data_IF_680341214422
#
_entry.id   IF_680341214422
#
_cell.length_a   1.000
_cell.length_b   1.000
_cell.length_c   1.000
_cell.angle_alpha   90.00
_cell.angle_beta   90.00
_cell.angle_gamma   90.00
#
_symmetry.space_group_name_H-M   'P 1'
#
loop_
_entity.id
_entity.type
_entity.pdbx_description
1 polymer ?
#
# COMPACT_ATOMS: atom_id res chain seq x y z
N UNK A 1 -5.49 -20.37 17.38
CA UNK A 1 -5.76 -20.76 19.26
C UNK A 1 -5.34 -20.11 20.27
N UNK A 2 -6.06 -20.05 21.19
CA UNK A 2 -6.21 -19.46 22.35
C UNK A 2 -6.39 -20.12 23.46
N UNK A 3 -5.00 -19.75 24.23
CA UNK A 3 -4.32 -20.35 25.51
C UNK A 3 -3.82 -19.69 26.37
N UNK A 4 -3.29 -20.07 27.42
CA UNK A 4 -2.68 -19.35 28.88
C UNK A 4 -1.49 -20.28 29.25
N UNK A 5 -0.60 -19.60 30.16
CA UNK A 5 0.31 -20.25 30.51
C UNK A 5 0.59 -19.67 32.01
N UNK A 6 1.62 -20.62 32.80
CA UNK A 6 1.83 -19.81 33.80
C UNK A 6 3.32 -18.88 33.87
N UNK A 7 3.79 -19.50 32.87
CA UNK A 7 5.03 -18.32 32.14
C UNK A 7 4.54 -17.21 32.22
N UNK A 8 5.10 -16.01 32.83
CA UNK A 8 5.29 -14.62 32.91
C UNK A 8 6.12 -13.94 31.82
N UNK A 9 5.42 -13.09 31.12
CA UNK A 9 6.30 -11.95 30.18
C UNK A 9 6.18 -10.57 30.68
N UNK A 10 6.89 -10.19 31.04
CA UNK A 10 6.91 -8.80 31.21
C UNK A 10 6.23 -7.42 30.34
N UNK A 11 6.97 -8.33 29.02
CA UNK A 11 6.48 -7.51 28.05
C UNK A 11 5.64 -7.94 26.83
N UNK A 12 5.08 -7.41 25.91
CA UNK A 12 3.94 -7.87 24.53
C UNK A 12 5.37 -8.56 24.01
N UNK A 13 5.22 -9.92 23.81
CA UNK A 13 5.95 -10.46 22.91
C UNK A 13 5.38 -11.77 21.65
N UNK A 14 6.39 -11.47 20.46
CA UNK A 14 6.21 -12.13 19.59
C UNK A 14 7.18 -13.27 18.98
N UNK A 15 6.59 -14.26 19.10
CA UNK A 15 7.65 -15.46 18.73
C UNK A 15 6.94 -16.33 17.23
N UNK A 16 7.89 -16.49 16.49
CA UNK A 16 7.92 -16.78 14.86
C UNK A 16 8.69 -17.92 15.09
N UNK A 17 8.30 -19.23 14.64
CA UNK A 17 8.54 -20.31 14.45
C UNK A 17 8.45 -21.06 13.18
N UNK A 18 9.16 -21.76 12.38
CA UNK A 18 9.67 -21.84 11.50
C UNK A 18 9.09 -23.85 11.32
N UNK A 19 8.44 -24.30 10.54
CA UNK A 19 7.87 -25.81 10.11
C UNK A 19 8.27 -25.96 8.85
N UNK A 20 8.10 -27.19 8.28
CA UNK A 20 8.62 -27.65 6.95
C UNK A 20 6.66 -27.39 6.29
N UNK A 21 6.22 -26.76 6.89
CA UNK A 21 5.10 -26.77 6.20
C UNK A 21 4.67 -24.90 5.90
N UNK A 22 5.29 -24.19 6.94
CA UNK A 22 5.20 -22.61 7.15
C UNK A 22 5.79 -22.43 8.21
N UNK A 23 5.52 -20.72 8.55
CA UNK A 23 5.22 -20.44 9.69
C UNK A 23 4.10 -20.18 10.56
N UNK A 24 4.42 -20.80 12.33
CA UNK A 24 3.44 -19.81 12.89
C UNK A 24 4.03 -18.53 13.54
N UNK A 25 3.48 -18.05 14.21
CA UNK A 25 3.36 -17.17 15.25
C UNK A 25 2.59 -16.92 16.20
N UNK A 26 3.26 -16.67 17.48
CA UNK A 26 2.61 -16.64 19.08
C UNK A 26 2.35 -15.07 19.14
N UNK A 27 1.35 -14.93 20.17
CA UNK A 27 1.00 -13.32 20.51
C UNK A 27 1.24 -13.38 22.06
N UNK A 28 2.05 -12.71 22.79
CA UNK A 28 1.99 -13.66 24.08
C UNK A 28 2.12 -11.96 25.25
N UNK A 29 1.28 -12.07 26.10
CA UNK A 29 1.05 -11.02 27.01
C UNK A 29 0.33 -11.07 28.09
N UNK A 30 0.79 -10.76 29.25
CA UNK A 30 0.42 -11.05 30.57
C UNK A 30 -1.09 -10.89 30.47
N UNK A 31 -1.58 -11.45 31.03
CA UNK A 31 -3.26 -11.34 31.72
C UNK A 31 -4.06 -11.01 33.20
N UNK A 32 -2.67 -11.71 34.46
CA UNK A 32 -2.68 -11.18 35.25
C UNK A 32 -1.76 -11.18 35.98
N UNK A 33 -1.58 -11.45 37.70
CA UNK A 33 -0.53 -11.69 38.51
C UNK A 33 0.35 -13.08 37.77
N UNK A 34 0.13 -13.83 37.61
CA UNK A 34 0.07 -15.32 37.47
C UNK A 34 0.00 -16.07 36.61
N UNK A 35 -0.65 -15.33 35.22
CA UNK A 35 -0.85 -16.10 34.06
C UNK A 35 -0.40 -15.03 32.44
N UNK A 36 -0.21 -15.60 31.58
CA UNK A 36 -0.01 -15.00 30.26
C UNK A 36 -1.33 -15.38 29.11
N UNK A 37 -1.28 -14.73 28.57
CA UNK A 37 -2.16 -15.15 27.51
C UNK A 37 -1.26 -15.76 26.59
N UNK A 38 -1.66 -16.58 25.51
CA UNK A 38 -0.41 -17.41 24.71
C UNK A 38 -1.46 -17.45 23.17
N UNK A 39 -1.84 -16.97 22.07
CA UNK A 39 -2.51 -16.92 20.97
C UNK A 39 -1.82 -17.45 19.87
N UNK A 40 -1.93 -18.23 19.27
CA UNK A 40 -0.89 -19.05 17.94
C UNK A 40 -1.69 -18.80 16.81
N UNK A 41 -1.08 -18.05 16.15
CA UNK A 41 -1.93 -18.31 14.53
C UNK A 41 -0.93 -18.98 13.49
N UNK A 42 -1.63 -19.17 12.18
CA UNK A 42 -0.77 -19.68 10.98
C UNK A 42 -1.69 -19.93 10.12
N UNK A 43 -1.11 -19.32 8.93
CA UNK A 43 -1.98 -19.41 7.66
C UNK A 43 -3.06 -20.83 7.36
N UNK A 44 -4.11 -20.80 6.39
CA UNK A 44 -5.15 -21.73 6.54
C UNK A 44 -4.16 -23.13 6.04
N UNK A 45 -3.69 -22.81 5.28
CA UNK A 45 -2.76 -24.16 4.29
C UNK A 45 -1.67 -24.40 5.45
N UNK A 46 -0.77 -23.92 6.20
CA UNK A 46 -0.02 -24.09 7.34
C UNK A 46 -0.71 -25.31 8.09
N UNK A 47 -2.29 -24.64 8.65
CA UNK A 47 -2.68 -25.54 9.12
C UNK A 47 -3.64 -26.85 9.19
N UNK A 48 -4.06 -26.99 7.84
CA UNK A 48 -4.38 -28.39 7.56
C UNK A 48 -3.12 -29.13 7.10
N UNK A 49 -2.22 -28.43 6.50
CA UNK A 49 -1.16 -29.18 6.35
C UNK A 49 -0.28 -30.42 7.69
N UNK A 50 -0.45 -29.53 8.82
CA UNK A 50 -0.44 -30.28 9.78
C UNK A 50 -1.19 -31.19 10.39
N UNK A 51 -2.45 -31.25 10.06
CA UNK A 51 -3.66 -31.86 10.17
C UNK A 51 -4.41 -31.26 11.25
N UNK A 52 -3.97 -30.20 11.94
CA UNK A 52 -4.33 -29.66 13.00
C UNK A 52 -5.98 -29.27 12.66
N UNK A 53 -6.35 -29.30 11.77
CA UNK A 53 -8.24 -29.14 11.25
C UNK A 53 -8.84 -30.47 12.19
N UNK A 54 -8.21 -31.49 12.25
CA UNK A 54 -8.38 -33.07 12.90
C UNK A 54 -8.22 -33.24 14.42
N UNK A 55 -7.16 -31.94 14.85
CA UNK A 55 -6.61 -32.50 15.76
C UNK A 55 -7.59 -32.07 16.84
N UNK A 56 -7.61 -33.21 18.09
CA UNK A 56 -8.22 -32.58 19.45
C UNK A 56 -7.67 -31.31 19.77
N UNK A 57 -8.48 -30.96 20.97
CA UNK A 57 -7.93 -29.64 22.11
C UNK A 57 -6.33 -30.45 22.64
N UNK A 58 -6.15 -31.30 22.95
CA UNK A 58 -5.18 -31.86 24.03
C UNK A 58 -3.50 -31.79 22.50
N UNK A 59 -4.22 -32.25 21.16
CA UNK A 59 -3.26 -32.59 20.54
C UNK A 59 -2.85 -30.98 19.41
N UNK A 60 -3.81 -30.14 19.74
CA UNK A 60 -3.38 -29.03 19.34
C UNK A 60 -2.21 -28.30 20.66
N UNK A 61 -2.52 -28.77 21.41
CA UNK A 61 -1.67 -27.97 23.02
C UNK A 61 -0.21 -28.93 22.88
N UNK A 62 -0.32 -29.98 22.33
CA UNK A 62 0.76 -30.66 22.77
C UNK A 62 1.71 -30.37 21.70
N UNK A 63 1.32 -29.82 20.41
CA UNK A 63 1.81 -29.04 19.14
C UNK A 63 2.49 -27.98 19.45
N UNK A 64 1.45 -27.09 19.67
CA UNK A 64 2.18 -25.63 20.29
C UNK A 64 3.14 -25.68 21.27
N UNK A 65 2.86 -26.85 22.13
CA UNK A 65 4.35 -26.60 23.56
C UNK A 65 6.01 -27.22 23.10
N UNK A 66 5.56 -28.22 21.86
CA UNK A 66 6.27 -28.63 21.47
C UNK A 66 7.02 -27.56 20.24
N UNK A 67 5.95 -26.71 19.61
CA UNK A 67 6.67 -25.55 18.63
C UNK A 67 7.25 -24.64 19.19
N UNK A 68 6.61 -24.04 20.35
CA UNK A 68 7.10 -23.34 20.90
C UNK A 68 7.93 -23.83 22.37
N UNK A 69 8.63 -24.53 22.48
CA UNK A 69 9.51 -25.23 23.34
C UNK A 69 10.93 -24.04 24.09
N UNK A 70 11.35 -23.55 23.17
CA UNK A 70 12.44 -22.57 23.58
C UNK A 70 11.67 -21.29 24.27
N UNK A 71 10.72 -21.21 23.51
CA UNK A 71 9.76 -19.53 24.04
C UNK A 71 9.37 -20.26 25.29
N UNK A 72 8.72 -21.09 25.78
CA UNK A 72 7.94 -21.50 26.66
C UNK A 72 8.98 -22.48 28.21
N UNK A 73 10.07 -22.41 27.57
CA UNK A 73 11.44 -23.24 28.67
C UNK A 73 10.74 -24.27 29.38
N UNK A 74 9.67 -25.43 29.20
CA UNK A 74 9.38 -26.47 30.08
C UNK A 74 7.94 -25.89 31.03
N UNK A 75 7.75 -24.75 30.44
CA UNK A 75 5.67 -24.50 31.05
C UNK A 75 4.64 -24.90 30.23
N UNK A 76 3.76 -25.24 30.57
CA UNK A 76 2.54 -25.84 30.10
C UNK A 76 1.65 -24.76 29.47
N UNK A 77 0.89 -25.46 28.57
CA UNK A 77 0.01 -24.19 27.78
C UNK A 77 -1.45 -25.19 28.59
N UNK A 78 -2.17 -24.06 28.66
CA UNK A 78 -4.09 -24.69 28.98
C UNK A 78 -4.77 -23.84 28.35
N UNK A 79 -6.26 -24.27 28.33
CA UNK A 79 -7.15 -23.61 27.83
C UNK A 79 -7.98 -23.66 29.08
N UNK A 80 -9.18 -22.45 28.94
CA UNK A 80 -9.86 -22.29 29.42
C UNK A 80 -11.86 -22.70 28.61
N UNK A 81 -11.57 -22.93 27.33
CA UNK A 81 -12.10 -22.89 26.22
C UNK A 81 -13.21 -24.59 26.27
N UNK A 82 -13.11 -25.17 27.50
CA UNK A 82 -13.70 -26.39 27.84
C UNK A 82 -14.91 -26.27 26.99
N UNK A 83 -15.94 -25.53 26.56
CA UNK A 83 -16.92 -25.61 25.81
C UNK A 83 -17.35 -25.78 24.68
N UNK A 84 -16.21 -25.69 23.84
CA UNK A 84 -16.12 -25.52 22.42
C UNK A 84 -16.04 -26.97 22.13
N UNK A 85 -17.08 -27.22 20.83
CA UNK A 85 -16.81 -28.42 20.42
C UNK A 85 -16.76 -28.73 18.75
N UNK A 86 -14.99 -29.65 18.71
CA UNK A 86 -14.84 -29.55 17.42
C UNK A 86 -13.17 -28.94 17.60
N UNK A 87 -12.74 -27.91 16.52
CA UNK A 87 -11.98 -27.69 16.22
C UNK A 87 -11.17 -26.18 17.59
N UNK A 88 -10.38 -26.41 18.22
CA UNK A 88 -9.92 -25.35 19.03
C UNK A 88 -9.38 -23.97 18.36
N UNK A 89 -8.89 -24.46 17.01
CA UNK A 89 -8.88 -23.42 15.88
C UNK A 89 -9.66 -22.60 15.52
N UNK A 90 -9.84 -20.98 15.34
CA UNK A 90 -10.83 -20.26 15.24
C UNK A 90 -10.42 -19.20 14.05
N UNK A 91 -11.30 -18.82 13.32
CA UNK A 91 -10.52 -18.07 12.17
C UNK A 91 -11.41 -16.37 12.75
N UNK A 92 -10.58 -15.23 12.58
CA UNK A 92 -10.78 -14.34 13.25
C UNK A 92 -11.98 -13.54 12.61
N UNK A 93 -13.39 -13.36 13.25
CA UNK A 93 -14.24 -12.55 12.50
C UNK A 93 -14.17 -11.23 12.73
N UNK A 94 -14.64 -10.48 11.94
CA UNK A 94 -15.13 -9.41 11.58
C UNK A 94 -16.59 -8.65 11.63
N UNK A 95 -16.96 -8.51 13.20
CA UNK A 95 -18.07 -7.99 13.63
C UNK A 95 -17.80 -6.81 13.43
N UNK A 96 -19.29 -6.05 12.77
CA UNK A 96 -19.49 -4.93 12.52
C UNK A 96 -21.23 -4.42 12.83
N UNK A 97 -21.27 -3.61 13.41
CA UNK A 97 -22.93 -3.03 14.30
C UNK A 97 -23.05 -1.81 13.47
N UNK A 98 -23.88 -1.36 13.21
CA UNK A 98 -24.48 -0.17 12.30
C UNK A 98 -25.11 0.94 13.28
N UNK A 99 -25.89 -0.16 14.40
CA UNK A 99 -26.56 0.68 15.23
C UNK A 99 -26.11 0.12 16.95
N UNK A 100 -25.46 1.06 17.45
CA UNK A 100 -25.14 0.59 18.79
C UNK A 100 -26.02 0.86 20.05
N UNK A 101 -26.86 0.95 19.84
CA UNK A 101 -27.82 1.06 21.01
C UNK A 101 -29.09 1.07 20.32
N UNK A 102 -30.24 0.25 21.24
CA UNK A 102 -31.61 0.22 21.32
C UNK A 102 -32.45 0.45 22.34
N UNK A 103 -33.92 0.65 22.49
CA UNK A 103 -34.51 0.28 23.60
C UNK A 103 -35.01 -1.40 23.21
N UNK A 104 -34.36 -1.98 24.59
CA UNK A 104 -35.06 -3.14 24.50
C UNK A 104 -36.82 -3.87 24.59
N UNK A 105 -37.36 -4.93 24.54
CA UNK A 105 -38.84 -5.20 25.19
C UNK A 105 -38.69 -4.71 26.20
N UNK A 106 -38.12 -4.65 26.98
CA UNK A 106 -38.53 -4.48 28.63
C UNK A 106 -38.46 -2.70 28.88
N UNK A 107 -38.54 -2.02 27.84
CA UNK A 107 -38.08 -0.78 28.18
C UNK A 107 -36.77 0.25 28.67
N UNK A 108 -35.65 -0.70 28.42
CA UNK A 108 -34.33 -0.29 28.96
C UNK A 108 -33.56 0.14 27.90
N UNK A 109 -32.71 0.94 27.78
CA UNK A 109 -31.61 1.36 26.62
C UNK A 109 -30.82 0.20 27.19
N UNK A 110 -30.04 -0.25 25.50
CA UNK A 110 -29.18 -1.25 25.68
C UNK A 110 -27.80 -0.16 24.60
N UNK A 111 -27.16 -0.42 25.03
CA UNK A 111 -25.55 0.32 24.42
C UNK A 111 -24.22 -0.49 24.41
N UNK A 112 -23.93 -0.94 22.93
CA UNK A 112 -22.42 -1.27 23.00
C UNK A 112 -21.31 -0.19 23.01
N UNK A 113 -20.65 -0.91 24.04
CA UNK A 113 -19.12 -0.04 24.06
C UNK A 113 -17.96 -0.90 24.05
N UNK A 114 -16.76 -0.89 24.01
CA UNK A 114 -15.78 -1.72 23.96
C UNK A 114 -15.56 -2.28 22.80
N UNK A 115 -14.94 -3.96 23.03
CA UNK A 115 -15.12 -4.74 21.69
C UNK A 115 -15.91 -5.18 21.40
N UNK A 116 -17.47 -5.07 21.38
CA UNK A 116 -18.36 -5.28 21.16
C UNK A 116 -18.78 -4.35 19.78
N UNK A 117 -17.87 -2.97 20.18
CA UNK A 117 -18.31 -2.03 19.20
C UNK A 117 -17.06 -2.01 17.95
N UNK A 118 -16.22 -2.85 18.66
CA UNK A 118 -14.46 -1.71 18.17
C UNK A 118 -14.07 -3.31 17.60
N UNK A 119 -14.41 -4.52 17.19
CA UNK A 119 -13.90 -5.91 17.13
C UNK A 119 -12.29 -5.52 16.09
N UNK A 120 -11.42 -5.75 17.33
CA UNK A 120 -9.85 -5.52 16.98
C UNK A 120 -9.11 -6.99 16.59
N UNK A 121 -8.12 -6.51 15.50
CA UNK A 121 -7.06 -8.08 15.75
C UNK A 121 -6.47 -7.93 17.15
N UNK A 122 -6.45 -8.95 18.02
CA UNK A 122 -5.75 -9.48 19.30
C UNK A 122 -4.09 -8.90 19.56
N UNK A 123 -3.75 -8.78 18.36
CA UNK A 123 -2.11 -8.25 17.89
C UNK A 123 -2.04 -6.54 18.23
N UNK A 124 -2.99 -5.93 17.89
CA UNK A 124 -3.36 -4.45 18.46
C UNK A 124 -3.60 -3.82 20.03
N UNK A 125 -3.78 -4.84 20.66
CA UNK A 125 -3.95 -4.80 22.27
C UNK A 125 -4.80 -3.51 22.91
N UNK A 126 -5.89 -3.60 22.91
CA UNK A 126 -6.70 -1.99 23.38
C UNK A 126 -7.98 -2.47 24.21
N UNK A 127 -8.42 -3.46 24.00
CA UNK A 127 -9.88 -3.62 24.60
C UNK A 127 -10.23 -3.19 25.53
N UNK A 128 -9.94 -3.07 27.22
CA UNK A 128 -9.91 -2.46 28.16
C UNK A 128 -9.93 -1.17 27.67
N UNK A 129 -8.89 -0.63 26.81
CA UNK A 129 -8.77 1.03 26.82
C UNK A 129 -9.95 1.65 25.99
N UNK A 130 -10.76 0.72 25.04
CA UNK A 130 -11.70 1.04 24.19
C UNK A 130 -12.53 1.30 24.73
N UNK A 131 -13.09 0.28 25.68
CA UNK A 131 -14.50 0.43 26.70
C UNK A 131 -14.08 1.68 28.01
N UNK A 132 -13.26 1.71 27.98
CA UNK A 132 -12.78 2.76 28.99
C UNK A 132 -12.91 4.13 28.42
N UNK A 133 -12.71 4.43 26.82
CA UNK A 133 -12.67 5.69 26.18
C UNK A 133 -14.47 5.86 25.24
N UNK A 134 -14.87 4.73 25.56
CA UNK A 134 -16.55 4.59 25.00
C UNK A 134 -17.22 5.17 26.20
N UNK A 135 -16.75 4.81 27.49
CA UNK A 135 -17.50 5.27 28.99
C UNK A 135 -16.96 6.63 29.17
N UNK A 136 -16.02 7.22 28.71
CA UNK A 136 -16.01 8.72 29.06
C UNK A 136 -16.74 9.46 27.99
N UNK A 137 -17.11 8.93 26.73
CA UNK A 137 -17.48 9.77 25.74
C UNK A 137 -18.54 9.65 26.09
N UNK A 138 -19.44 8.54 26.71
CA UNK A 138 -20.91 8.40 26.86
C UNK A 138 -21.03 9.13 28.05
N UNK A 139 -20.35 9.20 28.92
CA UNK A 139 -20.12 10.26 29.78
C UNK A 139 -20.71 11.65 29.82
N UNK A 140 -19.82 12.21 28.63
CA UNK A 140 -19.69 13.77 28.38
C UNK A 140 -20.83 13.75 27.60
N UNK A 141 -21.02 13.00 27.05
CA UNK A 141 -22.61 13.51 26.00
C UNK A 141 -23.81 13.72 26.82
N UNK A 142 -23.89 12.56 28.21
CA UNK A 142 -24.98 12.84 29.19
C UNK A 142 -24.69 14.40 29.78
N UNK A 143 -23.13 14.71 30.17
CA UNK A 143 -23.23 16.03 30.76
C UNK A 143 -23.41 16.98 29.92
N UNK A 144 -23.35 16.67 28.43
CA UNK A 144 -23.70 18.02 27.35
C UNK A 144 -25.18 18.02 26.97
N UNK A 145 -25.37 17.31 26.69
CA UNK A 145 -27.43 17.01 26.47
C UNK A 145 -28.18 17.16 28.08
N UNK A 146 -27.62 16.48 29.20
CA UNK A 146 -28.77 16.34 30.50
C UNK A 146 -28.68 14.94 30.78
N UNK A 147 -29.05 14.48 31.96
CA UNK A 147 -29.29 13.53 32.47
C UNK A 147 -30.83 12.96 32.11
N UNK A 148 -31.62 13.62 31.95
CA UNK A 148 -32.82 13.53 31.80
C UNK A 148 -33.37 12.17 30.54
N UNK A 149 -34.18 11.13 31.13
CA UNK A 149 -34.75 10.20 30.35
C UNK A 149 -35.06 10.55 28.93
N UNK A 150 -35.77 11.98 28.28
CA UNK A 150 -35.93 12.63 27.23
C UNK A 150 -34.92 12.82 26.44
N UNK A 151 -33.89 12.95 27.00
CA UNK A 151 -32.56 13.15 26.06
C UNK A 151 -31.84 12.27 25.95
N UNK A 152 -32.02 10.42 26.07
CA UNK A 152 -31.48 9.61 25.76
C UNK A 152 -30.95 9.29 24.32
N UNK A 153 -32.25 9.27 23.81
CA UNK A 153 -32.12 9.40 21.98
C UNK A 153 -30.64 10.50 21.46
N UNK A 154 -30.43 11.57 21.78
CA UNK A 154 -29.71 12.63 21.13
C UNK A 154 -28.51 12.28 21.69
N UNK A 155 -28.26 11.46 23.29
CA UNK A 155 -27.17 11.38 23.98
C UNK A 155 -26.69 10.50 23.35
N UNK A 156 -27.39 9.28 22.88
CA UNK A 156 -26.94 7.89 22.38
C UNK A 156 -26.71 8.05 20.86
N UNK A 157 -27.09 9.27 20.10
CA UNK A 157 -27.41 9.03 18.84
C UNK A 157 -25.46 9.94 18.82
N UNK A 158 -25.45 11.22 19.13
CA UNK A 158 -24.19 12.06 19.47
C UNK A 158 -22.91 10.84 19.73
N UNK A 159 -23.03 9.99 20.75
CA UNK A 159 -21.77 9.54 20.99
C UNK A 159 -21.48 8.03 19.80
N UNK A 160 -23.01 7.56 19.58
CA UNK A 160 -22.13 6.42 18.16
C UNK A 160 -21.29 7.84 17.41
N UNK A 161 -21.80 8.62 16.85
CA UNK A 161 -21.39 9.77 15.95
C UNK A 161 -19.76 9.88 15.97
N UNK A 162 -19.43 10.27 17.37
CA UNK A 162 -18.55 10.79 17.64
C UNK A 162 -17.49 9.24 17.74
N UNK A 163 -17.87 8.29 18.21
CA UNK A 163 -16.97 7.28 18.34
C UNK A 163 -16.67 6.27 16.97
N UNK A 164 -18.06 6.60 16.21
CA UNK A 164 -18.15 5.48 14.78
C UNK A 164 -16.48 6.12 13.90
N UNK A 165 -16.06 7.47 13.88
CA UNK A 165 -14.68 7.89 13.76
C UNK A 165 -13.86 6.89 14.07
N UNK A 166 -13.51 6.50 15.46
CA UNK A 166 -12.43 6.17 16.49
C UNK A 166 -12.56 4.75 15.98
N UNK A 167 -13.71 4.06 16.14
CA UNK A 167 -13.70 2.59 15.55
C UNK A 167 -13.35 2.57 14.10
N UNK A 168 -13.79 2.97 13.54
CA UNK A 168 -13.32 3.28 11.99
C UNK A 168 -11.35 2.78 11.94
N UNK A 169 -11.17 3.84 12.65
CA UNK A 169 -9.58 4.13 12.91
C UNK A 169 -8.94 2.73 12.99
N UNK A 170 -9.50 2.42 14.25
CA UNK A 170 -9.11 1.32 15.16
C UNK A 170 -9.21 -0.16 13.78
N UNK A 171 -10.03 -0.10 13.78
CA UNK A 171 -10.47 -1.00 12.94
C UNK A 171 -9.60 -1.35 11.52
N UNK A 172 -9.72 -0.22 10.92
CA UNK A 172 -8.61 -0.20 9.52
C UNK A 172 -7.32 -0.59 10.06
N UNK A 173 -6.57 -0.37 11.75
CA UNK A 173 -5.28 -0.45 11.91
C UNK A 173 -5.15 -2.19 12.05
N UNK A 174 -6.34 -2.41 13.10
CA UNK A 174 -6.97 -3.74 12.95
C UNK A 174 -6.42 -4.72 11.71
N UNK A 175 -7.14 -4.30 11.12
CA UNK A 175 -6.94 -4.98 9.36
C UNK A 175 -5.85 -5.13 8.62
N UNK A 176 -5.15 -4.04 9.06
CA UNK A 176 -3.63 -3.65 8.36
C UNK A 176 -2.44 -4.87 9.17
N UNK A 177 -3.30 -4.84 10.21
CA UNK A 177 -2.03 -5.93 10.94
C UNK A 177 -2.24 -7.02 10.78
N UNK A 178 -3.58 -7.65 10.81
CA UNK A 178 -4.23 -9.04 10.30
C UNK A 178 -3.42 -9.71 8.54
N UNK A 179 -3.76 -8.53 7.61
CA UNK A 179 -3.33 -9.19 6.48
C UNK A 179 -1.74 -9.01 6.26
N UNK A 180 -1.39 -8.60 7.81
CA UNK A 180 0.51 -8.25 7.67
C UNK A 180 0.77 -9.59 8.42
N UNK A 181 0.15 -10.31 9.62
CA UNK A 181 0.36 -11.81 9.90
C UNK A 181 0.07 -12.80 8.91
N UNK A 182 -0.81 -13.16 7.80
CA UNK A 182 -1.56 -13.88 6.97
C UNK A 182 -0.91 -13.68 6.14
N UNK A 183 0.03 -13.07 5.67
CA UNK A 183 1.03 -13.30 4.64
C UNK A 183 2.86 -13.22 5.25
N UNK A 184 3.31 -13.31 6.41
CA UNK A 184 4.42 -13.16 7.02
C UNK A 184 4.97 -13.96 6.86
N UNK A 185 4.83 -15.27 6.71
CA UNK A 185 5.89 -15.81 6.30
C UNK A 185 6.92 -15.76 4.62
N UNK A 186 5.84 -15.76 3.74
CA UNK A 186 6.06 -15.17 2.76
C UNK A 186 6.84 -14.15 2.20
N UNK A 187 6.18 -13.20 2.44
CA UNK A 187 6.61 -11.60 2.13
C UNK A 187 7.55 -11.00 3.35
N UNK A 188 7.85 -11.60 4.28
CA UNK A 188 8.55 -10.74 5.80
C UNK A 188 9.61 -11.70 6.44
N UNK A 189 8.88 -12.83 6.64
CA UNK A 189 9.86 -13.78 7.49
C UNK A 189 10.88 -14.49 6.24
N UNK A 190 10.69 -15.05 5.63
CA UNK A 190 11.58 -15.38 4.46
C UNK A 190 12.26 -14.67 3.64
N UNK A 191 11.78 -13.39 3.40
CA UNK A 191 12.35 -12.14 2.25
C UNK A 191 13.44 -11.28 3.23
N UNK A 192 13.33 -10.58 4.56
CA UNK A 192 13.82 -9.69 5.46
C UNK A 192 15.16 -10.36 6.26
N UNK A 193 15.86 -9.48 6.58
CA UNK A 193 16.75 -10.05 7.52
C UNK A 193 16.01 -9.38 9.04
N UNK A 194 16.75 -9.79 10.27
CA UNK A 194 16.36 -9.44 11.69
C UNK A 194 15.80 -8.48 11.68
N UNK A 195 16.78 -7.12 11.47
CA UNK A 195 16.41 -5.75 12.06
C UNK A 195 15.04 -5.13 10.62
N UNK A 196 15.02 -5.57 9.72
CA UNK A 196 13.66 -5.12 8.69
C UNK A 196 13.03 -5.54 9.20
N UNK A 197 12.98 -6.84 9.57
CA UNK A 197 11.53 -7.46 9.76
C UNK A 197 11.05 -7.42 11.09
N UNK A 198 12.06 -6.92 12.24
CA UNK A 198 11.62 -6.59 13.20
C UNK A 198 10.67 -5.05 13.32
N UNK A 199 11.41 -3.84 12.30
CA UNK A 199 11.01 -2.47 12.00
C UNK A 199 9.76 -3.05 11.62
N UNK A 200 9.07 -3.71 10.26
CA UNK A 200 8.21 -4.35 9.68
C UNK A 200 7.12 -4.24 10.49
N UNK A 201 7.55 -4.95 11.58
CA UNK A 201 6.50 -5.75 12.81
C UNK A 201 5.89 -4.78 13.46
N UNK A 202 6.98 -3.87 14.00
CA UNK A 202 5.91 -2.84 14.87
C UNK A 202 6.03 -1.72 14.38
N UNK A 203 5.94 -1.68 13.14
CA UNK A 203 5.50 -0.33 11.80
C UNK A 203 4.14 -1.09 11.42
N UNK A 204 3.53 -1.83 11.25
CA UNK A 204 2.48 -3.14 10.91
C UNK A 204 1.49 -2.50 10.58
N UNK A 205 0.73 -1.91 11.88
CA UNK A 205 -0.64 -1.12 11.91
C UNK A 205 -0.72 0.34 11.49
N UNK A 206 0.72 0.67 10.82
CA UNK A 206 0.80 1.73 10.62
C UNK A 206 0.31 3.23 11.82
N UNK A 207 0.04 2.92 12.33
CA UNK A 207 -0.02 3.51 14.35
C UNK A 207 1.14 3.71 14.92
N UNK A 208 2.17 2.98 14.72
CA UNK A 208 3.44 3.35 15.16
C UNK A 208 4.18 4.08 14.17
N UNK A 209 4.96 4.70 13.96
CA UNK A 209 5.51 5.75 13.11
C UNK A 209 7.02 5.57 13.36
N UNK A 210 8.21 5.91 12.90
CA UNK A 210 9.30 5.88 13.12
C UNK A 210 9.79 6.66 13.93
N UNK A 211 9.30 8.09 14.26
CA UNK A 211 9.84 8.68 15.80
C UNK A 211 8.78 8.27 16.74
N UNK A 212 8.06 7.54 16.63
CA UNK A 212 6.81 6.82 17.73
C UNK A 212 7.77 6.13 18.32
N UNK A 213 8.65 5.09 17.65
CA UNK A 213 9.79 4.00 17.89
C UNK A 213 10.84 4.95 18.91
N UNK A 214 11.54 5.75 18.05
CA UNK A 214 12.04 6.87 18.76
C UNK A 214 11.85 7.32 20.51
N UNK A 215 10.53 7.68 20.18
CA UNK A 215 9.81 7.77 22.00
C UNK A 215 9.51 6.49 23.03
N UNK A 216 9.58 5.52 21.91
CA UNK A 216 9.58 4.23 22.66
C UNK A 216 10.62 3.42 23.13
N UNK A 217 11.26 3.19 22.62
CA UNK A 217 12.68 3.07 22.58
C UNK A 217 13.84 3.62 21.53
N UNK A 218 14.90 4.69 21.78
CA UNK A 218 16.05 5.68 21.51
C UNK A 218 16.71 4.26 21.01
N UNK A 219 17.68 4.23 21.52
CA UNK A 219 18.80 2.66 21.55
C UNK A 219 18.09 1.89 20.33
N UNK A 220 17.02 1.40 20.87
CA UNK A 220 16.88 0.08 19.80
C UNK A 220 16.53 0.93 18.26
N UNK A 221 16.05 2.07 18.09
CA UNK A 221 15.62 2.90 16.82
C UNK A 221 16.93 3.28 16.07
N UNK A 222 18.05 4.32 17.20
CA UNK A 222 19.37 4.41 16.53
C UNK A 222 19.80 3.26 16.00
N UNK A 223 19.95 2.14 16.81
CA UNK A 223 20.78 0.54 15.78
C UNK A 223 19.82 0.21 14.75
N UNK A 224 19.18 -0.25 14.50
CA UNK A 224 18.34 0.21 13.38
C UNK A 224 18.61 1.29 12.06
N UNK A 225 18.62 2.46 12.70
CA UNK A 225 19.11 3.56 11.46
C UNK A 225 20.44 3.25 11.26
N UNK A 226 21.34 2.71 12.12
CA UNK A 226 23.07 2.53 11.90
C UNK A 226 23.13 1.48 11.40
N UNK A 227 22.25 0.39 11.17
CA UNK A 227 22.65 -1.01 10.59
C UNK A 227 21.84 -0.60 9.27
N UNK A 228 20.86 0.29 8.78
CA UNK A 228 20.41 0.84 7.75
C UNK A 228 21.23 0.79 6.92
N UNK A 229 21.73 1.97 7.47
CA UNK A 229 22.78 3.29 7.47
C UNK A 229 24.27 2.44 6.66
N UNK A 230 24.19 1.34 7.38
CA UNK A 230 25.54 0.47 7.00
C UNK A 230 25.23 -0.57 5.40
N UNK A 231 24.06 -0.70 5.26
CA UNK A 231 24.01 -1.35 4.26
C UNK A 231 23.38 -0.27 2.85
N UNK A 232 23.48 0.62 2.73
CA UNK A 232 23.19 1.91 2.20
C UNK A 232 24.24 2.26 1.95
N UNK A 233 25.57 1.63 2.38
CA UNK A 233 26.98 2.61 2.03
C UNK A 233 27.20 4.04 2.60
N UNK A 234 26.43 4.71 3.85
CA UNK A 234 26.62 5.51 3.92
C UNK A 234 28.00 5.55 4.68
N UNK A 235 28.60 6.91 4.52
CA UNK A 235 29.69 6.44 5.25
C UNK A 235 29.97 7.46 6.71
N UNK A 236 28.31 7.33 7.01
CA UNK A 236 28.54 7.64 8.51
C UNK A 236 28.13 6.46 9.42
N UNK A 237 28.92 6.57 10.63
CA UNK A 237 28.11 5.41 11.96
C UNK A 237 27.56 6.40 12.03
N UNK A 238 26.87 7.61 11.88
CA UNK A 238 25.90 7.99 12.64
C UNK A 238 24.31 7.56 12.52
N UNK A 239 23.13 7.16 13.50
CA UNK A 239 22.00 7.33 12.90
C UNK A 239 21.28 7.87 12.53
N UNK A 240 21.10 7.63 10.97
CA UNK A 240 20.71 8.71 10.13
C UNK A 240 19.22 7.97 9.52
N UNK A 241 17.91 8.25 9.40
CA UNK A 241 16.50 8.46 9.16
C UNK A 241 16.53 7.29 8.02
N UNK A 242 16.35 6.52 7.69
CA UNK A 242 16.43 5.50 6.41
C UNK A 242 16.19 6.56 5.05
N UNK A 243 15.13 7.46 5.15
CA UNK A 243 15.03 8.69 4.15
C UNK A 243 16.21 9.39 3.55
N UNK A 244 16.88 9.43 4.74
CA UNK A 244 18.13 10.46 4.10
C UNK A 244 19.69 9.40 3.93
N UNK A 245 19.34 8.36 4.01
CA UNK A 245 20.84 7.32 3.38
C UNK A 245 20.68 7.55 1.97
N UNK A 246 21.91 7.45 1.64
CA UNK A 246 22.28 7.34 0.07
C UNK A 246 21.32 6.20 -0.76
N UNK A 247 21.44 6.14 -1.92
CA UNK A 247 21.21 5.14 -2.78
C UNK A 247 21.86 5.20 -3.80
N UNK A 248 22.00 4.10 -4.46
CA UNK A 248 22.53 3.88 -5.83
C UNK A 248 22.14 3.06 -6.31
N UNK A 249 22.06 3.08 -8.01
CA UNK A 249 21.11 2.74 -8.78
C UNK A 249 21.94 2.60 -10.15
N UNK A 250 22.56 1.28 -10.60
CA UNK A 250 23.55 1.41 -11.86
C UNK A 250 24.61 2.27 -11.83
N UNK A 251 24.78 3.36 -12.65
CA UNK A 251 25.89 4.26 -12.15
C UNK A 251 25.27 5.88 -12.00
N UNK A 252 23.93 5.64 -10.81
CA UNK A 252 23.20 6.89 -10.13
C UNK A 252 23.72 6.58 -9.26
N UNK A 253 24.02 8.41 -8.31
CA UNK A 253 24.09 8.09 -6.99
C UNK A 253 23.53 9.25 -6.63
N UNK A 254 22.23 8.56 -5.53
CA UNK A 254 21.58 9.75 -4.97
C UNK A 254 21.85 9.72 -3.46
N UNK A 255 22.22 11.24 -3.26
CA UNK A 255 22.57 11.51 -1.68
C UNK A 255 21.50 10.81 -0.60
N UNK A 256 20.15 10.57 -0.68
CA UNK A 256 19.37 10.50 0.20
C UNK A 256 18.32 9.77 -0.94
N UNK A 257 17.05 9.55 -0.26
CA UNK A 257 15.39 8.37 -0.85
C UNK A 257 14.84 9.70 -1.61
N UNK A 258 15.01 10.71 -1.06
CA UNK A 258 13.88 11.88 -1.51
C UNK A 258 13.97 11.92 -3.47
N UNK A 259 12.61 11.67 -3.75
CA UNK A 259 12.69 12.22 -5.82
C UNK A 259 11.49 12.81 -5.50
N UNK A 260 11.46 13.69 -6.46
CA UNK A 260 10.21 14.67 -6.09
C UNK A 260 9.80 13.98 -7.73
N UNK A 261 8.19 13.83 -7.37
CA UNK A 261 8.06 12.99 -8.80
C UNK A 261 7.21 14.06 -9.86
N UNK A 262 7.27 13.40 -11.18
CA UNK A 262 6.76 14.25 -12.11
C UNK A 262 5.28 14.67 -11.88
N UNK A 263 5.79 15.98 -11.86
CA UNK A 263 4.22 16.78 -11.99
C UNK A 263 4.36 17.65 -12.97
N UNK A 264 2.67 17.22 -13.73
CA UNK A 264 2.17 18.04 -14.95
C UNK A 264 2.60 19.42 -14.98
N UNK A 265 2.64 20.49 -15.19
CA UNK A 265 3.00 22.29 -14.92
C UNK A 265 1.90 22.61 -16.12
N UNK A 266 1.10 21.82 -17.09
CA UNK A 266 0.49 22.34 -18.31
C UNK A 266 0.85 23.71 -18.77
N UNK A 267 2.04 24.00 -18.57
CA UNK A 267 3.03 25.15 -19.15
C UNK A 267 3.68 25.75 -20.71
N UNK A 268 3.58 24.33 -20.55
CA UNK A 268 4.42 24.32 -22.32
C UNK A 268 3.50 25.07 -23.29
N UNK A 269 4.21 25.69 -24.48
CA UNK A 269 3.61 26.14 -25.91
C UNK A 269 4.49 25.91 -26.59
N UNK A 270 3.28 25.23 -27.34
CA UNK A 270 3.72 24.14 -28.69
C UNK A 270 4.64 22.93 -28.06
N UNK A 271 4.56 21.87 -26.70
CA UNK A 271 4.90 21.78 -26.61
C UNK A 271 6.15 21.41 -26.28
N UNK A 272 7.01 22.72 -25.92
CA UNK A 272 8.43 22.59 -25.87
C UNK A 272 8.28 22.07 -24.18
N UNK A 273 9.07 20.81 -24.32
CA UNK A 273 9.77 19.97 -22.98
C UNK A 273 9.26 18.92 -22.21
N UNK A 274 8.90 17.86 -23.15
CA UNK A 274 7.63 16.59 -22.22
C UNK A 274 7.50 15.73 -23.42
N UNK A 275 6.34 15.07 -23.64
CA UNK A 275 5.60 13.95 -24.44
C UNK A 275 6.23 13.72 -25.90
N UNK A 276 6.41 12.04 -26.23
CA UNK A 276 6.88 10.97 -27.17
C UNK A 276 6.82 12.02 -28.07
N UNK A 277 5.18 12.49 -28.61
CA UNK A 277 4.78 12.87 -29.79
C UNK A 277 2.92 13.92 -29.95
N UNK A 278 3.07 14.60 -30.43
CA UNK A 278 2.34 15.81 -30.28
C UNK A 278 0.41 14.72 -29.43
N UNK A 279 0.17 14.07 -30.05
CA UNK A 279 -1.11 13.55 -29.82
C UNK A 279 -1.25 12.54 -28.59
N UNK A 280 0.04 12.41 -28.30
CA UNK A 280 0.45 11.55 -26.63
C UNK A 280 0.36 12.67 -25.36
N UNK A 281 0.01 14.04 -25.84
CA UNK A 281 -0.17 14.99 -25.05
C UNK A 281 -1.32 14.74 -23.83
N UNK A 282 -1.60 15.02 -22.79
CA UNK A 282 -2.81 14.95 -21.95
C UNK A 282 -3.69 16.70 -22.61
N UNK A 283 -2.68 17.46 -22.64
CA UNK A 283 -3.39 18.86 -22.95
C UNK A 283 -2.34 19.73 -23.91
N UNK A 284 -2.82 20.85 -23.83
CA UNK A 284 -2.18 21.60 -24.87
C UNK A 284 -0.57 22.45 -25.05
N UNK A 285 -0.68 22.35 -22.93
CA UNK A 285 0.11 22.90 -22.47
C UNK A 285 1.34 21.86 -21.69
N UNK A 286 1.11 20.74 -21.86
CA UNK A 286 1.98 19.30 -21.98
C UNK A 286 2.84 19.19 -22.48
N UNK A 287 4.44 19.43 -21.85
CA UNK A 287 5.52 19.49 -22.68
C UNK A 287 5.96 18.39 -23.98
N UNK A 288 6.89 18.85 -24.56
CA UNK A 288 7.20 17.61 -25.96
C UNK A 288 8.75 17.09 -26.20
N UNK A 289 9.42 15.93 -26.58
CA UNK A 289 10.14 15.74 -26.52
C UNK A 289 10.06 14.75 -28.07
N UNK A 290 9.54 15.11 -29.16
CA UNK A 290 9.16 14.50 -30.62
C UNK A 290 10.11 15.02 -31.15
N UNK A 291 10.53 16.30 -31.06
CA UNK A 291 11.25 17.11 -32.42
C UNK A 291 12.87 17.83 -31.51
N UNK A 292 13.99 18.12 -32.29
CA UNK A 292 15.02 18.43 -32.04
C UNK A 292 14.99 19.79 -31.44
N UNK A 293 14.06 20.62 -31.42
CA UNK A 293 13.94 21.86 -30.42
C UNK A 293 13.78 21.82 -29.47
N UNK A 294 12.67 20.73 -29.42
CA UNK A 294 12.41 20.64 -27.55
C UNK A 294 13.36 19.52 -27.04
N UNK A 295 14.46 19.00 -27.42
CA UNK A 295 15.48 18.48 -26.53
C UNK A 295 16.37 19.18 -26.68
N UNK A 296 16.96 20.39 -27.15
CA UNK A 296 18.02 21.86 -27.12
C UNK A 296 17.12 22.07 -25.87
N UNK A 297 15.89 22.53 -25.72
CA UNK A 297 15.05 23.21 -24.35
C UNK A 297 15.51 22.28 -23.17
N UNK A 298 15.19 20.91 -23.64
CA UNK A 298 15.66 20.56 -21.87
C UNK A 298 16.83 19.78 -21.70
N UNK A 299 17.61 20.59 -22.96
CA UNK A 299 19.20 20.04 -22.44
C UNK A 299 19.70 21.11 -21.57
N UNK A 300 19.36 22.39 -21.65
CA UNK A 300 19.60 23.65 -20.86
C UNK A 300 19.15 23.62 -19.91
N UNK A 301 17.77 23.11 -19.36
CA UNK A 301 17.72 22.68 -17.54
C UNK A 301 18.16 21.33 -16.97
N UNK A 302 18.51 20.63 -17.96
CA UNK A 302 19.54 19.74 -17.17
C UNK A 302 20.81 19.85 -16.96
N UNK A 303 21.56 20.82 -18.03
CA UNK A 303 22.81 21.95 -17.97
C UNK A 303 22.41 22.55 -16.35
N UNK A 304 21.65 22.90 -16.36
CA UNK A 304 21.56 24.36 -14.78
C UNK A 304 21.82 22.92 -14.30
N UNK A 305 20.87 22.10 -13.71
CA UNK A 305 20.49 21.02 -12.88
C UNK A 305 21.61 20.57 -12.36
N UNK A 306 22.72 19.91 -13.68
CA UNK A 306 24.10 19.50 -13.03
C UNK A 306 25.31 20.35 -12.72
N UNK A 307 24.85 21.81 -13.30
CA UNK A 307 26.08 22.99 -12.87
C UNK A 307 25.93 23.46 -11.49
N UNK A 308 24.24 23.68 -11.37
CA UNK A 308 24.06 24.43 -10.55
C UNK A 308 23.53 23.67 -9.10
N UNK A 309 23.46 22.42 -8.72
CA UNK A 309 22.75 21.46 -7.94
C UNK A 309 23.85 20.06 -7.77
N UNK A 310 23.25 19.69 -6.70
CA UNK A 310 23.95 17.88 -6.56
C UNK A 310 22.97 16.84 -6.87
N UNK A 311 22.01 17.60 -7.31
CA UNK A 311 20.66 16.44 -7.75
C UNK A 311 20.89 16.26 -8.96
N UNK A 312 19.76 14.62 -9.03
CA UNK A 312 19.73 14.00 -10.40
C UNK A 312 18.73 14.34 -11.32
N UNK A 313 18.68 14.55 -12.13
CA UNK A 313 17.36 14.87 -13.14
C UNK A 313 16.61 13.60 -13.86
N UNK A 314 15.73 13.23 -13.63
CA UNK A 314 15.11 12.45 -14.21
C UNK A 314 14.03 12.96 -15.46
N UNK A 315 13.08 12.07 -16.21
CA UNK A 315 12.53 12.32 -17.02
C UNK A 315 10.99 11.50 -17.02
N UNK A 316 10.28 11.56 -17.10
CA UNK A 316 9.01 10.53 -17.02
C UNK A 316 8.39 10.84 -18.38
N UNK A 317 8.60 9.69 -19.53
CA UNK A 317 7.84 9.50 -20.72
C UNK A 317 6.42 8.51 -20.92
N UNK A 318 5.85 8.95 -21.46
CA UNK A 318 4.66 8.48 -22.03
C UNK A 318 3.19 8.94 -22.97
N UNK A 319 2.36 8.39 -22.99
CA UNK A 319 0.92 8.36 -23.68
C UNK A 319 -0.18 9.00 -23.11
N UNK A 320 -0.74 9.94 -23.24
CA UNK A 320 -2.31 10.62 -23.04
C UNK A 320 -3.39 9.14 -23.27
N UNK A 321 -3.08 8.70 -24.05
CA UNK A 321 -3.91 7.69 -24.75
C UNK A 321 -5.70 8.04 -24.30
N UNK A 322 -6.32 7.56 -24.08
CA UNK A 322 -7.77 7.49 -23.93
C UNK A 322 -8.42 8.93 -23.27
N UNK A 323 -7.24 9.72 -22.18
CA UNK A 323 -7.14 10.60 -21.52
C UNK A 323 -6.66 11.86 -22.09
N UNK A 324 -6.16 11.91 -23.71
CA UNK A 324 -5.61 13.00 -24.27
C UNK A 324 -6.79 14.24 -24.52
N UNK A 325 -6.21 15.30 -25.22
CA UNK A 325 -7.19 16.34 -25.64
C UNK A 325 -7.99 16.71 -24.59
N UNK A 326 -7.48 17.11 -23.40
CA UNK A 326 -8.38 17.57 -21.86
C UNK A 326 -7.69 19.11 -21.62
N UNK A 327 -8.89 19.83 -21.36
CA UNK A 327 -8.37 20.74 -20.18
C UNK A 327 -7.36 21.00 -19.76
N UNK A 328 -6.63 22.14 -18.96
CA UNK A 328 -6.26 22.30 -17.94
C UNK A 328 -6.86 22.30 -16.90
N UNK A 329 -5.73 21.69 -15.35
CA UNK A 329 -6.71 21.37 -14.03
C UNK A 329 -7.52 22.95 -13.55
N UNK A 330 -7.31 24.18 -13.70
CA UNK A 330 -7.20 25.35 -13.58
C UNK A 330 -9.07 26.02 -14.65
N UNK A 331 -9.31 25.04 -15.79
CA UNK A 331 -10.26 25.49 -16.52
C UNK A 331 -11.55 25.47 -15.56
N UNK A 332 -12.47 26.18 -16.18
CA UNK A 332 -13.89 26.53 -15.16
C UNK A 332 -14.34 25.15 -15.67
N UNK A 333 -14.56 24.43 -16.78
CA UNK A 333 -14.74 23.27 -17.46
C UNK A 333 -14.31 22.05 -16.79
N UNK A 334 -13.40 22.06 -15.51
CA UNK A 334 -12.69 20.76 -15.18
C UNK A 334 -12.03 20.36 -15.71
N UNK A 335 -11.02 19.99 -15.46
CA UNK A 335 -9.83 18.34 -15.36
C UNK A 335 -10.65 17.40 -15.89
N UNK A 336 -9.54 16.85 -16.72
CA UNK A 336 -9.84 15.07 -17.87
C UNK A 336 -11.29 16.14 -18.50
N UNK A 337 -12.03 16.84 -18.68
CA UNK A 337 -12.96 17.49 -19.84
C UNK A 337 -12.32 17.93 -21.13
N UNK A 338 -12.75 17.05 -22.40
CA UNK A 338 -12.40 17.36 -23.59
C UNK A 338 -12.16 19.08 -23.68
N UNK A 339 -11.33 19.30 -24.81
CA UNK A 339 -11.36 20.73 -25.35
C UNK A 339 -12.48 20.68 -25.93
N UNK A 340 -12.65 22.33 -25.83
CA UNK A 340 -13.96 22.60 -26.12
C UNK A 340 -13.62 22.78 -28.05
N UNK A 341 -12.57 23.02 -28.65
CA UNK A 341 -11.81 23.09 -29.80
C UNK A 341 -10.45 22.55 -29.91
N UNK A 342 -10.32 22.05 -31.50
CA UNK A 342 -8.86 22.09 -31.57
C UNK A 342 -8.34 20.59 -31.07
N UNK A 343 -9.26 19.37 -30.57
CA UNK A 343 -9.27 18.47 -30.60
C UNK A 343 -8.42 17.51 -31.66
N UNK A 344 -7.81 16.63 -31.24
CA UNK A 344 -6.79 15.53 -31.64
C UNK A 344 -7.44 14.37 -31.76
N UNK A 345 -6.83 13.29 -32.81
CA UNK A 345 -7.81 11.94 -32.24
C UNK A 345 -6.75 10.95 -31.43
N UNK A 346 -7.51 10.39 -30.78
CA UNK A 346 -7.13 9.45 -29.31
C UNK A 346 -6.98 8.28 -29.47
N UNK A 347 -5.72 7.76 -29.01
CA UNK A 347 -5.91 6.07 -28.99
C UNK A 347 -5.86 5.61 -27.90
N UNK A 348 -6.25 3.99 -28.14
CA UNK A 348 -6.37 3.18 -26.96
C UNK A 348 -6.33 1.79 -27.26
N UNK A 349 -6.53 0.84 -25.96
CA UNK A 349 -6.42 -0.44 -26.68
C UNK A 349 -7.85 -0.86 -27.22
N UNK A 350 -8.68 -0.48 -26.78
CA UNK A 350 -9.84 -0.18 -27.02
C UNK A 350 -10.67 0.62 -27.58
N UNK A 351 -11.72 0.98 -28.47
CA UNK A 351 -12.69 2.05 -28.68
C UNK A 351 -13.76 2.15 -27.62
N UNK A 352 -13.08 2.53 -26.35
CA UNK A 352 -14.00 3.19 -24.88
C UNK A 352 -13.84 4.19 -24.60
N UNK A 353 -14.47 4.93 -24.27
CA UNK A 353 -14.17 6.16 -23.90
C UNK A 353 -13.87 6.59 -22.25
N UNK A 354 -12.99 7.16 -22.08
CA UNK A 354 -12.47 7.17 -20.35
C UNK A 354 -13.74 7.91 -19.85
N UNK A 355 -14.40 9.23 -20.29
CA UNK A 355 -15.60 9.76 -19.45
C UNK A 355 -17.17 9.30 -20.22
N UNK A 356 -18.05 8.90 -19.84
CA UNK A 356 -19.01 8.35 -19.89
C UNK A 356 -19.69 9.16 -21.84
N UNK A 357 -19.44 10.56 -21.78
CA UNK A 357 -19.82 11.38 -22.78
C UNK A 357 -18.75 11.84 -23.30
N UNK A 358 -17.71 11.41 -22.78
CA UNK A 358 -16.15 12.01 -23.58
C UNK A 358 -15.70 11.34 -25.04
N UNK A 359 -14.82 11.91 -25.71
CA UNK A 359 -14.47 11.64 -27.09
C UNK A 359 -14.36 10.16 -27.36
N UNK A 360 -14.64 9.25 -27.93
CA UNK A 360 -14.41 8.20 -28.39
C UNK A 360 -12.87 7.61 -29.30
N UNK A 361 -11.80 6.39 -27.76
CA UNK A 361 -10.26 6.91 -29.07
C UNK A 361 -10.38 5.46 -29.77
N UNK A 362 -9.71 6.02 -31.04
CA UNK A 362 -9.73 4.94 -31.69
C UNK A 362 -8.66 3.26 -30.95
N UNK A 363 -9.29 2.37 -31.11
CA UNK A 363 -8.52 1.02 -30.73
C UNK A 363 -7.32 0.92 -31.78
N UNK A 364 -6.27 0.86 -30.99
CA UNK A 364 -5.24 0.89 -31.98
C UNK A 364 -4.87 -0.67 -32.91
N UNK A 365 -4.30 -0.25 -34.40
CA UNK A 365 -3.91 -1.42 -35.04
C UNK A 365 -2.55 -1.94 -34.90
N UNK A 366 -2.14 -2.69 -35.32
CA UNK A 366 -0.83 -3.21 -34.86
C UNK A 366 0.57 -2.64 -35.89
N UNK A 367 0.07 -1.72 -36.86
CA UNK A 367 0.72 -0.93 -37.80
C UNK A 367 0.86 0.78 -36.99
N UNK A 368 0.04 1.07 -35.80
CA UNK A 368 -0.36 2.11 -35.20
C UNK A 368 0.90 1.90 -33.73
N UNK A 369 0.50 0.49 -33.13
CA UNK A 369 1.54 0.10 -32.03
C UNK A 369 2.82 0.47 -32.60
N UNK A 370 3.43 -0.12 -33.67
CA UNK A 370 4.69 -0.07 -34.24
C UNK A 370 5.36 0.92 -34.24
N UNK A 371 4.38 2.06 -34.60
CA UNK A 371 4.93 3.85 -35.51
C UNK A 371 4.86 4.18 -33.72
N UNK A 372 4.04 3.69 -33.04
CA UNK A 372 4.13 4.53 -31.41
C UNK A 372 5.59 3.94 -30.55
N UNK A 373 5.70 2.58 -30.77
CA UNK A 373 7.54 1.96 -30.44
C UNK A 373 8.48 3.04 -30.93
N UNK A 374 8.24 3.03 -32.06
CA UNK A 374 9.17 4.07 -32.66
C UNK A 374 9.58 5.55 -31.94
N UNK A 375 8.28 6.21 -31.97
CA UNK A 375 8.22 7.09 -31.38
C UNK A 375 8.95 7.31 -29.65
N UNK A 376 8.54 6.13 -28.82
CA UNK A 376 8.81 6.27 -28.07
C UNK A 376 10.46 5.83 -28.08
N UNK A 377 11.52 5.55 -28.96
CA UNK A 377 12.43 5.06 -29.22
C UNK A 377 13.12 6.48 -29.25
N UNK A 378 12.60 7.12 -30.40
CA UNK A 378 13.31 8.35 -30.43
C UNK A 378 13.05 9.45 -29.33
N UNK A 379 12.01 9.33 -28.80
CA UNK A 379 11.97 10.53 -27.78
C UNK A 379 13.09 10.04 -26.59
N UNK A 380 13.26 8.69 -26.33
CA UNK A 380 14.37 8.00 -25.53
C UNK A 380 15.91 8.60 -25.91
N UNK A 381 15.88 8.49 -27.24
CA UNK A 381 17.48 8.84 -27.42
C UNK A 381 17.84 10.02 -27.83
N UNK A 382 16.70 10.81 -27.22
CA UNK A 382 16.44 12.54 -27.70
C UNK A 382 16.54 12.62 -26.18
N UNK A 383 16.04 12.17 -24.86
CA UNK A 383 16.13 12.16 -23.76
C UNK A 383 17.89 11.91 -23.33
N UNK A 384 18.08 10.86 -23.71
CA UNK A 384 19.66 10.40 -23.33
C UNK A 384 20.83 11.02 -23.75
N UNK A 385 20.60 11.89 -25.22
CA UNK A 385 21.16 13.24 -25.53
C UNK A 385 21.31 14.62 -24.77
N UNK A 386 19.90 14.79 -24.31
CA UNK A 386 19.28 16.08 -23.46
C UNK A 386 20.39 15.53 -21.87
N UNK A 387 20.82 14.71 -21.91
CA UNK A 387 21.53 14.23 -20.63
C UNK A 387 21.52 13.97 -18.90
N UNK A 388 19.75 13.61 -19.03
CA UNK A 388 18.84 13.47 -18.43
C UNK A 388 19.90 11.90 -17.59
N UNK A 389 19.59 12.39 -16.17
CA UNK A 389 20.44 10.56 -15.50
C UNK A 389 18.80 9.27 -15.04
N UNK A 390 17.86 9.64 -15.14
CA UNK A 390 17.24 8.44 -15.13
C UNK A 390 15.98 9.09 -16.39
N UNK A 391 15.52 7.21 -16.38
CA UNK A 391 13.95 7.55 -17.61
C UNK A 391 13.13 6.81 -16.79
N UNK A 392 11.82 7.08 -16.89
CA UNK A 392 10.22 6.57 -16.14
C UNK A 392 9.73 6.83 -17.31
N UNK A 393 9.33 4.91 -17.33
CA UNK A 393 8.35 5.13 -18.37
C UNK A 393 6.60 4.57 -17.73
N UNK A 394 5.99 5.85 -18.30
CA UNK A 394 4.42 5.98 -17.63
C UNK A 394 3.68 4.66 -18.23
N UNK A 395 3.22 3.99 -17.25
CA UNK A 395 1.85 2.94 -17.17
C UNK A 395 0.92 2.39 -16.19
N UNK A 396 0.57 4.10 -15.43
CA UNK A 396 -0.30 4.45 -14.85
C UNK A 396 -1.56 5.34 -14.94
N UNK A 397 -1.88 5.77 -14.31
CA UNK A 397 -3.58 6.67 -14.30
C UNK A 397 -4.28 6.85 -15.27
N UNK A 398 -4.55 5.81 -15.71
CA UNK A 398 -5.51 5.42 -17.06
C UNK A 398 -5.04 5.66 -18.23
N UNK A 399 -3.60 6.59 -18.54
CA UNK A 399 -3.14 6.84 -20.27
C UNK A 399 -2.89 5.33 -20.53
N UNK A 400 -1.93 5.57 -21.50
CA UNK A 400 -2.41 4.78 -22.81
C UNK A 400 -1.73 3.48 -22.49
N UNK A 401 -0.33 2.97 -21.50
CA UNK A 401 0.16 1.59 -21.37
C UNK A 401 -0.91 1.25 -20.71
N UNK A 402 -1.40 1.77 -19.23
CA UNK A 402 -2.09 1.23 -18.54
C UNK A 402 -3.67 0.93 -19.27
N UNK A 403 -4.38 1.63 -19.89
CA UNK A 403 -5.39 1.25 -20.78
C UNK A 403 -5.17 -0.14 -21.47
N UNK A 404 -4.25 -0.68 -22.09
CA UNK A 404 -3.46 -1.62 -22.62
C UNK A 404 -3.82 -2.89 -21.14
N UNK A 405 -3.12 -2.48 -20.06
CA UNK A 405 -2.76 -3.25 -18.47
C UNK A 405 -4.34 -3.40 -18.47
N UNK A 406 -5.63 -2.94 -17.55
CA UNK A 406 -6.58 -3.08 -17.24
C UNK A 406 -7.44 -3.62 -17.91
N UNK A 407 -8.03 -4.76 -17.35
CA UNK A 407 -9.47 -5.28 -18.30
C UNK A 407 -10.47 -4.22 -18.40
N UNK A 408 -10.52 -3.74 -17.66
CA UNK A 408 -11.78 -2.59 -17.81
C UNK A 408 -11.60 -1.55 -19.10
N UNK A 409 -10.87 -1.59 -19.45
CA UNK A 409 -10.00 -0.76 -20.78
C UNK A 409 -9.49 -1.28 -21.93
N UNK A 410 -8.91 -2.11 -21.48
CA UNK A 410 -8.60 -3.69 -22.56
C UNK A 410 -9.90 -4.70 -23.28
N UNK A 411 -10.79 -4.39 -23.96
CA UNK A 411 -11.35 -5.34 -24.61
C UNK A 411 -10.92 -5.74 -25.67
N UNK A 412 -9.62 -6.16 -26.25
CA UNK A 412 -9.38 -6.57 -27.37
C UNK A 412 -9.44 -8.02 -27.24
N UNK A 413 -9.54 -8.56 -28.87
CA UNK A 413 -9.80 -10.17 -28.14
C UNK A 413 -8.24 -10.90 -29.34
N UNK A 414 -7.65 -9.91 -29.54
CA UNK A 414 -6.52 -10.69 -30.42
C UNK A 414 -5.22 -11.05 -29.13
N UNK A 415 -3.75 -11.29 -29.84
CA UNK A 415 -2.58 -11.30 -28.57
C UNK A 415 -2.04 -10.34 -27.99
N UNK A 416 -3.00 -8.91 -27.49
CA UNK A 416 -2.65 -7.83 -26.86
C UNK A 416 -4.05 -7.89 -26.18
N UNK A 417 -4.65 -8.64 -25.63
CA UNK A 417 -5.94 -8.53 -24.68
C UNK A 417 -6.29 -9.66 -24.02
N UNK A 418 -7.14 -9.79 -22.75
CA UNK A 418 -8.31 -11.08 -22.30
C UNK A 418 -6.77 -11.53 -21.22
N UNK A 419 -6.14 -12.36 -21.22
CA UNK A 419 -4.95 -12.64 -20.26
C UNK A 419 -4.20 -11.52 -20.07
N UNK A 420 -4.16 -11.95 -18.84
CA UNK A 420 -2.54 -10.54 -18.62
C UNK A 420 -1.71 -10.70 -18.96
N UNK A 421 -1.10 -11.64 -19.50
CA UNK A 421 0.08 -11.63 -20.36
C UNK A 421 -0.35 -10.88 -21.44
N UNK A 422 -1.14 -11.71 -22.17
CA UNK A 422 -1.44 -10.09 -23.19
C UNK A 422 -1.93 -9.01 -23.18
N UNK A 423 -2.47 -8.81 -21.78
CA UNK A 423 -2.75 -7.06 -21.73
C UNK A 423 -1.50 -6.52 -21.43
N UNK A 424 -0.34 -7.55 -20.98
CA UNK A 424 1.20 -6.93 -20.66
C UNK A 424 2.13 -7.12 -22.17
N UNK A 425 1.92 -7.56 -22.97
CA UNK A 425 2.59 -7.71 -24.10
C UNK A 425 3.02 -6.51 -24.91
N UNK A 426 1.79 -5.14 -24.97
CA UNK A 426 2.33 -4.34 -25.55
C UNK A 426 2.99 -3.13 -24.59
N UNK A 427 2.38 -3.14 -23.52
CA UNK A 427 3.44 -2.37 -22.73
C UNK A 427 5.11 -3.20 -22.15
N UNK A 428 5.22 -4.30 -22.36
CA UNK A 428 6.68 -4.95 -22.51
C UNK A 428 7.47 -4.73 -24.10
N UNK A 429 6.84 -5.02 -25.03
CA UNK A 429 7.10 -4.19 -26.32
C UNK A 429 7.91 -2.80 -26.36
N UNK A 430 7.26 -1.67 -25.48
CA UNK A 430 7.46 -0.40 -25.51
C UNK A 430 9.19 -0.28 -24.67
N UNK A 431 9.01 -1.13 -23.13
CA UNK A 431 9.57 -1.26 -22.28
C UNK A 431 10.69 -1.62 -22.90
N UNK A 432 10.98 -2.98 -23.77
CA UNK A 432 11.95 -3.85 -24.14
C UNK A 432 12.31 -2.72 -25.32
N UNK A 433 11.72 -2.00 -26.12
CA UNK A 433 12.38 -0.97 -27.26
C UNK A 433 12.57 0.32 -26.24
N UNK A 434 12.00 1.16 -25.49
CA UNK A 434 12.91 1.90 -24.43
C UNK A 434 14.23 1.41 -23.74
N UNK A 435 14.11 0.22 -23.49
CA UNK A 435 15.68 0.00 -22.67
C UNK A 435 16.76 -0.02 -23.25
N UNK A 436 16.51 -0.56 -24.71
CA UNK A 436 17.23 -1.08 -25.81
C UNK A 436 18.27 0.49 -26.66
N UNK A 437 17.18 1.23 -26.53
CA UNK A 437 17.22 2.93 -26.75
C UNK A 437 18.04 3.86 -25.70
N UNK A 438 18.04 3.25 -24.33
CA UNK A 438 18.41 3.92 -23.62
C UNK A 438 19.52 3.55 -22.67
N UNK A 439 20.68 4.38 -22.79
CA UNK A 439 21.81 4.14 -21.90
C UNK A 439 21.82 2.84 -20.86
N UNK A 440 22.76 1.54 -20.93
CA UNK A 440 22.67 0.43 -20.11
C UNK A 440 23.30 0.77 -18.90
N UNK A 441 24.19 1.55 -18.36
CA UNK A 441 24.61 2.47 -16.97
C UNK A 441 23.70 3.36 -16.39
N UNK A 442 22.37 3.52 -16.92
CA UNK A 442 21.65 4.49 -16.56
C UNK A 442 20.44 3.72 -15.84
N UNK A 443 19.72 3.85 -14.98
CA UNK A 443 19.06 3.15 -14.47
C UNK A 443 17.72 3.99 -14.87
N UNK A 444 16.56 3.24 -15.30
CA UNK A 444 15.28 3.10 -15.85
C UNK A 444 14.08 2.72 -14.63
N UNK A 445 13.06 3.34 -15.04
CA UNK A 445 11.56 2.77 -13.74
C UNK A 445 10.78 2.49 -14.76
N UNK A 446 9.70 1.78 -13.51
CA UNK A 446 7.97 1.95 -14.76
C UNK A 446 7.10 2.15 -13.74
N UNK A 447 6.45 3.41 -13.85
CA UNK A 447 5.36 4.09 -12.94
C UNK A 447 4.06 3.37 -13.44
N UNK A 448 3.65 2.03 -12.11
CA UNK A 448 2.38 1.31 -12.63
C UNK A 448 1.64 1.72 -11.49
N UNK A 449 0.23 1.97 -12.04
CA UNK A 449 -0.81 1.64 -11.04
C UNK A 449 -1.47 0.26 -10.13
N UNK A 450 -1.15 0.27 -8.49
CA UNK A 450 -1.19 -0.82 -8.39
C UNK A 450 -2.56 -1.43 -8.05
N UNK A 451 -3.30 -0.95 -8.01
CA UNK A 451 -4.74 -1.28 -8.01
C UNK A 451 -5.89 0.07 -8.31
N UNK A 452 -6.68 -0.94 -9.34
CA UNK A 452 -7.85 0.42 -10.00
C UNK A 452 -9.03 0.67 -9.01
N UNK A 453 -8.90 -0.10 -8.09
CA UNK A 453 -10.05 0.33 -6.81
C UNK A 453 -11.56 0.16 -7.24
N UNK A 454 -11.63 -1.15 -8.32
CA UNK A 454 -12.97 -1.81 -8.68
C UNK A 454 -12.91 -2.92 -8.97
N UNK A 455 -13.92 -3.57 -9.03
CA UNK A 455 -14.22 -4.89 -9.03
C UNK A 455 -13.67 -4.97 -10.90
N UNK A 456 -12.63 -6.27 -10.94
CA UNK A 456 -12.56 -6.77 -12.28
C UNK A 456 -11.67 -5.63 -13.20
N UNK A 457 -10.87 -5.01 -12.27
CA UNK A 457 -9.90 -3.75 -12.46
C UNK A 457 -8.42 -4.73 -12.24
N UNK A 458 -7.21 -4.04 -12.00
CA UNK A 458 -6.10 -4.19 -11.69
C UNK A 458 -5.84 -4.35 -9.87
N UNK A 459 -5.25 -5.22 -9.68
CA UNK A 459 -5.42 -5.55 -8.12
C UNK A 459 -3.69 -6.23 -7.83
#
# INVERSE_FOLDING_TARGET
IWLGTNRLYDAFTFAFEKTEHGWFQAHIYKFDQQTTTFIVECPETVWRAHKLDQANQEQSIAFCESLFADTLKGAALMTNARHLRGSAWLNFQRVVCDHWWLKNQHGSHVVLMGDAVHTAHFAIGSGTKLALEDAIELTRQFDHFGHEASQLPQVLAAYQELRRVETLKIQNAAWNAMEWFEVCGQRYCDQLEPEQFMYSMLTRSQRISHENLRLRDATWLEGYEQWFASRAQSPAQAAIPPMFTPYRLRSVHLKNRVVVSPMAQYSAVDGIAGDPCAEGRITPGCPGLWNDAQQQAFSRIVDWVHQQTDAKIGIQIGHSGPKGSTNAPWEHTGMDQPLPEKNWPLLSASATPYLPDGPLPQAMSRAQMQALIQQFIDCTQRAARAGFDWLELHCAHGYLLSAFISPLTNHRTDAYGVSLENRLRFPLEVFSAVRSAWPDHLPISVRISAHDWVEGGIT
#
